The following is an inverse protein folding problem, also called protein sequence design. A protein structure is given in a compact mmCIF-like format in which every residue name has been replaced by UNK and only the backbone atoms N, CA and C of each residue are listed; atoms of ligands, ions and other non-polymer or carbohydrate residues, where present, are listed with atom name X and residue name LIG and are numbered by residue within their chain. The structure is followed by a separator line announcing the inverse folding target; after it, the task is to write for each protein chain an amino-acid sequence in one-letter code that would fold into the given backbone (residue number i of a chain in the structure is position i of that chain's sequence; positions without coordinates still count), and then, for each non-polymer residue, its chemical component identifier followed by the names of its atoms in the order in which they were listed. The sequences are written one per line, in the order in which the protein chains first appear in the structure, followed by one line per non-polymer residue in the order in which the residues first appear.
data_IF_246357165675
#
_entry.id   IF_246357165675
#
_cell.length_a   1.000
_cell.length_b   1.000
_cell.length_c   1.000
_cell.angle_alpha   90.00
_cell.angle_beta   90.00
_cell.angle_gamma   90.00
#
_symmetry.space_group_name_H-M   'P 1'
#
loop_
_entity.id
_entity.type
_entity.pdbx_description
1 polymer ?
#
# COMPACT_ATOMS: atom_id res chain seq x y z
N UNK A 1 -1.53 23.48 -53.08
CA UNK A 1 -2.56 23.65 -52.13
C UNK A 1 -2.93 22.64 -50.87
N UNK A 2 -2.20 21.83 -51.16
CA UNK A 2 -2.28 20.71 -49.93
C UNK A 2 -1.23 20.66 -49.04
N UNK A 3 -0.56 21.09 -48.89
CA UNK A 3 0.44 21.66 -47.75
C UNK A 3 0.04 21.80 -46.11
N UNK A 4 -0.91 22.76 -46.18
CA UNK A 4 -1.75 22.96 -44.89
C UNK A 4 -2.70 21.81 -44.19
N UNK A 5 -3.77 21.75 -45.39
CA UNK A 5 -4.46 20.33 -44.82
C UNK A 5 -3.79 19.39 -44.23
N UNK A 6 -2.53 18.80 -44.96
CA UNK A 6 -1.10 17.70 -45.02
C UNK A 6 -0.90 17.96 -43.29
N UNK A 7 -0.56 19.07 -42.50
CA UNK A 7 -0.03 19.98 -41.78
C UNK A 7 -0.92 19.69 -40.50
N UNK A 8 -2.07 19.99 -40.89
CA UNK A 8 -3.19 19.62 -40.00
C UNK A 8 -3.74 18.75 -39.52
N UNK A 9 -3.61 17.64 -39.81
CA UNK A 9 -3.69 15.83 -40.18
C UNK A 9 -2.16 15.12 -39.59
N UNK A 10 -1.23 15.82 -39.63
CA UNK A 10 0.02 15.98 -38.72
C UNK A 10 -0.28 16.11 -37.72
N UNK A 11 -0.61 17.15 -37.08
CA UNK A 11 -0.69 17.69 -36.16
C UNK A 11 -2.56 17.29 -35.14
N UNK A 12 -3.44 16.93 -35.74
CA UNK A 12 -4.13 16.11 -35.40
C UNK A 12 -3.72 14.56 -35.18
N UNK A 13 -3.19 14.04 -35.65
CA UNK A 13 -2.54 12.76 -35.42
C UNK A 13 -1.48 12.64 -34.15
N UNK A 14 -0.39 13.95 -33.95
CA UNK A 14 0.19 14.11 -33.06
C UNK A 14 -0.17 14.41 -31.66
N UNK A 15 -1.62 14.75 -31.46
CA UNK A 15 -2.05 15.48 -30.58
C UNK A 15 -2.95 14.34 -30.06
N UNK A 16 -3.45 13.06 -30.78
CA UNK A 16 -4.23 12.14 -30.69
C UNK A 16 -3.00 11.29 -30.05
N UNK A 17 -1.99 10.89 -30.45
CA UNK A 17 -0.80 10.01 -30.13
C UNK A 17 -0.41 10.39 -28.69
N UNK A 18 -0.29 11.95 -28.17
CA UNK A 18 0.15 12.93 -27.21
C UNK A 18 -0.97 12.28 -25.78
N UNK A 19 -2.52 12.89 -26.15
CA UNK A 19 -3.09 12.08 -25.16
C UNK A 19 -3.22 10.14 -25.03
N UNK A 20 -3.07 10.12 -26.16
CA UNK A 20 -3.39 8.24 -25.62
C UNK A 20 -1.89 7.81 -24.62
N UNK A 21 -0.97 8.62 -25.12
CA UNK A 21 0.54 8.47 -24.33
C UNK A 21 0.16 8.77 -22.82
N UNK A 22 -0.33 9.99 -22.88
CA UNK A 22 -0.41 10.76 -21.44
C UNK A 22 -1.39 9.82 -20.42
N UNK A 23 -2.36 9.20 -20.93
CA UNK A 23 -3.70 8.30 -20.26
C UNK A 23 -2.52 7.21 -20.24
N UNK A 24 -2.05 6.39 -20.64
CA UNK A 24 -1.18 5.12 -20.74
C UNK A 24 -0.25 5.36 -19.85
N UNK A 25 0.11 6.43 -19.60
CA UNK A 25 1.44 6.47 -18.37
C UNK A 25 0.75 7.19 -16.98
N UNK A 26 -0.56 7.54 -17.78
CA UNK A 26 -1.26 7.97 -15.96
C UNK A 26 -1.65 6.25 -15.58
N UNK A 27 -2.28 5.49 -16.38
CA UNK A 27 -2.99 4.51 -16.17
C UNK A 27 -2.00 3.45 -15.64
N UNK A 28 -0.98 3.28 -16.35
CA UNK A 28 0.16 2.63 -16.05
C UNK A 28 0.52 3.02 -14.35
N UNK A 29 0.85 4.34 -14.14
CA UNK A 29 1.28 4.88 -12.55
C UNK A 29 0.15 4.49 -11.79
N UNK A 30 -0.90 4.52 -11.86
CA UNK A 30 -1.98 4.14 -10.97
C UNK A 30 -1.94 3.00 -10.38
N UNK A 31 -2.16 1.65 -11.51
CA UNK A 31 -2.19 0.36 -11.59
C UNK A 31 -1.07 -0.41 -10.64
N UNK A 32 0.37 0.69 -10.99
CA UNK A 32 1.45 -0.02 -10.43
C UNK A 32 1.37 0.36 -8.89
N UNK A 33 0.67 1.79 -8.37
CA UNK A 33 0.19 1.88 -7.09
C UNK A 33 -0.64 1.41 -6.32
N UNK A 34 -1.73 1.08 -6.95
CA UNK A 34 -2.43 0.13 -6.42
C UNK A 34 -1.95 -1.34 -6.28
N UNK A 35 -1.69 -1.84 -7.53
CA UNK A 35 -0.93 -3.12 -6.72
C UNK A 35 -0.21 -3.17 -5.65
N UNK A 36 1.38 -2.26 -5.78
CA UNK A 36 2.23 -1.67 -4.59
C UNK A 36 1.12 -1.87 -3.24
N UNK A 37 -0.11 -0.49 -3.05
CA UNK A 37 -0.62 -0.78 -1.54
C UNK A 37 -1.53 -1.84 -1.27
N UNK A 38 -2.19 -2.68 -2.44
CA UNK A 38 -2.52 -4.04 -2.01
C UNK A 38 -2.06 -5.29 -1.81
N UNK A 39 -0.78 -5.21 -2.24
CA UNK A 39 0.58 -6.14 -1.89
C UNK A 39 0.47 -5.72 -0.46
N UNK A 40 1.07 -4.76 0.17
CA UNK A 40 1.29 -4.37 1.22
C UNK A 40 0.61 -4.28 2.36
N UNK A 41 -1.00 -3.83 2.14
CA UNK A 41 -2.08 -4.21 2.60
C UNK A 41 -2.30 -6.21 3.34
N UNK A 42 -1.69 -6.95 2.12
CA UNK A 42 -2.08 -8.44 2.30
C UNK A 42 -0.75 -8.66 3.24
N UNK A 43 0.32 -8.33 2.81
CA UNK A 43 1.51 -8.68 3.82
C UNK A 43 1.71 -8.24 5.33
N UNK A 44 0.95 -6.81 5.62
CA UNK A 44 0.53 -6.69 6.77
C UNK A 44 -0.19 -7.73 7.74
N UNK A 45 -1.23 -7.79 7.36
CA UNK A 45 -2.26 -8.82 7.39
C UNK A 45 -1.71 -10.30 8.03
N UNK A 46 -1.09 -10.67 6.83
CA UNK A 46 -0.86 -11.92 7.11
C UNK A 46 0.64 -11.90 7.84
N UNK A 47 1.34 -11.05 8.38
CA UNK A 47 2.40 -10.63 9.21
C UNK A 47 1.88 -11.18 10.55
N UNK A 48 0.77 -10.13 10.60
CA UNK A 48 0.03 -10.19 11.76
C UNK A 48 -0.49 -10.87 12.32
N UNK A 49 -1.87 -11.38 11.54
CA UNK A 49 -1.91 -13.69 11.76
C UNK A 49 -1.19 -13.84 12.20
N UNK A 50 0.14 -14.34 11.75
CA UNK A 50 0.78 -15.35 11.91
C UNK A 50 1.77 -14.93 13.47
N UNK A 51 1.70 -13.62 13.80
CA UNK A 51 1.68 -13.35 15.07
C UNK A 51 0.95 -13.43 15.92
N UNK A 52 -0.01 -13.55 16.08
CA UNK A 52 -1.68 -13.63 16.60
C UNK A 52 -1.68 -15.48 16.60
N UNK A 53 -1.48 -16.00 16.08
CA UNK A 53 -1.64 -17.33 16.59
C UNK A 53 -0.31 -18.21 16.61
N UNK A 54 0.76 -18.01 16.38
CA UNK A 54 2.08 -18.42 17.59
C UNK A 54 2.65 -17.86 18.80
N UNK A 55 2.01 -16.76 18.75
CA UNK A 55 3.05 -15.98 20.31
C UNK A 55 1.81 -15.06 20.64
N UNK A 56 0.66 -14.44 20.20
CA UNK A 56 -0.46 -14.12 20.56
C UNK A 56 0.05 -12.40 20.21
N UNK A 57 -1.00 -11.70 19.98
CA UNK A 57 -0.94 -9.75 20.12
C UNK A 57 0.28 -9.57 21.14
N UNK A 58 -0.31 -10.29 22.28
CA UNK A 58 0.33 -9.63 23.78
C UNK A 58 2.00 -9.41 23.25
N UNK A 59 2.70 -10.25 22.86
CA UNK A 59 3.83 -9.76 22.53
C UNK A 59 4.33 -8.22 22.26
N UNK A 60 3.45 -7.67 21.08
CA UNK A 60 3.60 -6.29 21.04
C UNK A 60 3.15 -5.45 22.14
N UNK A 61 4.03 -4.28 22.05
CA UNK A 61 3.33 -3.18 23.11
C UNK A 61 2.40 -2.39 22.97
N UNK A 62 1.91 -2.12 23.61
CA UNK A 62 0.30 -1.44 23.47
C UNK A 62 0.11 -0.88 21.88
N UNK A 63 0.83 0.51 22.13
CA UNK A 63 0.81 1.02 20.56
C UNK A 63 0.92 0.87 19.21
N UNK A 64 1.74 -0.66 18.92
CA UNK A 64 1.92 -1.62 18.04
C UNK A 64 1.02 -2.35 18.12
N UNK A 65 0.25 -3.37 19.20
CA UNK A 65 -1.02 -3.85 19.30
C UNK A 65 -2.27 -3.34 18.73
N UNK A 66 -2.58 -2.05 19.69
CA UNK A 66 -3.41 -1.39 18.88
C UNK A 66 -3.61 -1.43 17.14
N UNK A 67 -2.43 -0.76 16.95
CA UNK A 67 -2.70 -0.86 15.06
C UNK A 67 -2.69 -1.88 14.49
N UNK A 68 -2.03 -3.02 14.92
CA UNK A 68 -1.97 -4.86 14.79
C UNK A 68 -3.71 -5.21 14.79
N UNK A 69 -4.48 -4.87 15.95
CA UNK A 69 -5.71 -5.30 15.85
C UNK A 69 -7.01 -4.35 14.88
N UNK A 70 -6.52 -3.36 14.80
CA UNK A 70 -7.13 -2.33 14.10
C UNK A 70 -7.34 -2.82 12.46
N UNK A 71 -5.75 -3.25 12.36
CA UNK A 71 -5.65 -3.66 10.94
C UNK A 71 -6.08 -5.10 10.64
N UNK A 72 -6.57 -5.67 11.25
CA UNK A 72 -7.08 -6.90 11.59
C UNK A 72 -8.51 -6.99 11.20
N UNK A 73 -9.00 -5.93 11.79
CA UNK A 73 -10.60 -5.53 12.40
C UNK A 73 -11.27 -4.73 11.08
N UNK A 74 -9.98 -4.20 10.24
CA UNK A 74 -10.22 -3.41 9.24
C UNK A 74 -9.43 -3.02 7.80
N UNK A 75 -9.28 -4.63 7.59
CA UNK A 75 -8.17 -4.72 6.30
C UNK A 75 -8.53 -4.22 5.23
N UNK A 76 -9.42 -3.43 4.75
CA UNK A 76 -9.58 -2.32 3.32
C UNK A 76 -9.44 -0.80 4.01
N UNK A 77 -9.48 -0.82 5.29
CA UNK A 77 -9.13 0.58 5.56
C UNK A 77 -7.46 0.91 4.82
N UNK A 78 -7.43 2.18 4.37
CA UNK A 78 -6.59 2.77 4.09
C UNK A 78 -5.24 3.29 5.15
N UNK A 79 -4.06 3.13 5.51
CA UNK A 79 -3.39 3.55 6.42
C UNK A 79 -3.94 5.26 6.85
N UNK A 80 -3.95 5.61 6.46
CA UNK A 80 -4.52 7.20 6.63
C UNK A 80 -6.22 6.59 7.95
N UNK A 81 -6.81 6.55 7.72
CA UNK A 81 -8.37 5.86 8.34
C UNK A 81 -8.09 5.07 9.45
N UNK A 82 -6.79 4.33 9.96
CA UNK A 82 -6.26 3.21 10.51
C UNK A 82 -5.70 4.10 11.80
N UNK A 83 -5.14 5.14 11.45
CA UNK A 83 -4.48 5.91 11.98
C UNK A 83 -5.67 7.33 12.53
N UNK A 84 -6.37 7.21 12.06
CA UNK A 84 -7.53 8.05 12.69
C UNK A 84 -8.48 7.48 13.64
N UNK A 85 -8.55 5.96 13.45
CA UNK A 85 -9.39 4.95 14.45
C UNK A 85 -8.22 4.81 15.87
N UNK A 86 -7.35 5.27 15.79
CA UNK A 86 -6.48 5.34 17.37
C UNK A 86 -6.62 6.23 18.27
N UNK A 87 -6.71 6.64 19.23
CA UNK A 87 -6.59 7.55 20.43
C UNK A 87 -5.35 7.87 21.39
N UNK A 88 -4.28 8.93 21.17
CA UNK A 88 -4.84 9.46 19.89
C UNK A 88 -4.15 9.11 18.49
N UNK A 89 -4.92 10.18 17.80
CA UNK A 89 -5.21 9.94 16.60
C UNK A 89 -3.48 10.35 15.97
N UNK A 90 -2.89 9.33 14.65
CA UNK A 90 -2.34 9.23 14.57
C UNK A 90 -1.89 9.99 12.57
N UNK A 91 -0.89 10.23 11.71
CA UNK A 91 -0.55 10.57 10.80
C UNK A 91 -0.47 9.22 10.16
N UNK A 92 -0.82 9.01 8.78
CA UNK A 92 -0.25 7.95 7.69
C UNK A 92 0.75 7.42 7.97
N UNK A 93 2.42 8.89 7.74
CA UNK A 93 3.55 8.60 7.91
C UNK A 93 3.97 7.16 9.51
N UNK A 94 3.04 8.15 10.23
CA UNK A 94 3.27 7.06 11.86
C UNK A 94 2.78 5.51 11.57
N UNK A 95 1.31 5.52 11.27
CA UNK A 95 0.95 4.04 10.98
C UNK A 95 1.54 3.30 10.20
N UNK A 96 2.30 3.59 9.57
CA UNK A 96 3.58 3.19 8.51
C UNK A 96 4.76 2.68 8.82
N UNK A 97 5.23 3.99 9.85
CA UNK A 97 6.23 3.07 10.54
C UNK A 97 5.82 1.96 11.90
N UNK A 98 4.66 2.32 12.17
CA UNK A 98 4.19 0.83 13.28
C UNK A 98 4.31 0.00 12.75
N UNK A 99 3.06 -0.40 11.66
CA UNK A 99 3.12 -1.65 10.79
C UNK A 99 4.57 -2.20 10.25
N UNK A 100 5.29 -1.27 9.79
CA UNK A 100 6.67 -1.91 9.74
C UNK A 100 7.48 -2.49 10.26
N UNK A 101 6.95 -1.69 12.00
CA UNK A 101 8.12 -2.49 13.27
C UNK A 101 7.23 -3.55 13.45
N UNK A 102 5.97 -4.15 13.70
CA UNK A 102 5.47 -5.39 13.17
C UNK A 102 6.06 -6.27 12.42
N UNK A 103 6.53 -6.14 10.94
CA UNK A 103 6.39 -6.74 10.19
C UNK A 103 7.89 -7.35 10.20
N UNK A 104 8.72 -6.44 11.27
CA UNK A 104 10.35 -6.48 11.62
C UNK A 104 9.99 -7.50 12.64
N UNK A 105 9.09 -7.56 13.43
CA UNK A 105 9.09 -8.26 14.46
C UNK A 105 8.56 -10.11 14.53
N UNK A 106 7.77 -9.77 13.29
CA UNK A 106 7.00 -10.87 12.47
C UNK A 106 8.22 -12.04 12.18
N UNK A 107 9.09 -11.09 11.45
CA UNK A 107 10.29 -11.58 10.64
C UNK A 107 11.61 -12.46 11.77
N UNK A 108 11.22 -11.40 12.17
CA UNK A 108 12.29 -12.14 13.93
C UNK A 108 11.82 -13.25 14.25
N UNK A 109 10.40 -13.23 14.58
CA UNK A 109 9.79 -14.47 14.98
C UNK A 109 10.17 -15.58 13.81
N UNK A 110 9.92 -15.37 12.42
CA UNK A 110 10.25 -16.56 11.83
C UNK A 110 11.22 -17.13 11.46
N UNK A 111 12.55 -16.09 11.92
CA UNK A 111 13.18 -17.05 11.33
C UNK A 111 14.09 -17.50 13.00
N UNK A 112 13.98 -17.39 14.08
CA UNK A 112 13.87 -17.99 15.71
C UNK A 112 13.19 -19.24 15.73
N UNK A 113 11.58 -18.75 15.53
CA UNK A 113 10.95 -20.24 15.39
C UNK A 113 11.15 -21.40 14.13
N UNK A 114 11.75 -20.85 12.91
CA UNK A 114 12.04 -21.85 12.01
C UNK A 114 12.76 -23.22 12.62
N UNK A 115 11.65 -24.13 12.74
CA UNK A 115 11.91 -25.36 13.32
C UNK A 115 13.29 -25.94 12.25
N UNK A 116 14.38 -26.26 12.74
CA UNK A 116 15.00 -27.49 12.31
C UNK A 116 14.56 -28.59 12.32
#
# INVERSE_FOLDING_TARGET
IGAHSALLNLENIRIVKQVRNNVNRIVNCETANLSKIVNASLRQIQNIEYVQEHYGLKIFPNGLREIAELRLDDQEASLKELGQMLNPPIGKSGVNHRLRKIEEIAEKLRKNGGVK
#
